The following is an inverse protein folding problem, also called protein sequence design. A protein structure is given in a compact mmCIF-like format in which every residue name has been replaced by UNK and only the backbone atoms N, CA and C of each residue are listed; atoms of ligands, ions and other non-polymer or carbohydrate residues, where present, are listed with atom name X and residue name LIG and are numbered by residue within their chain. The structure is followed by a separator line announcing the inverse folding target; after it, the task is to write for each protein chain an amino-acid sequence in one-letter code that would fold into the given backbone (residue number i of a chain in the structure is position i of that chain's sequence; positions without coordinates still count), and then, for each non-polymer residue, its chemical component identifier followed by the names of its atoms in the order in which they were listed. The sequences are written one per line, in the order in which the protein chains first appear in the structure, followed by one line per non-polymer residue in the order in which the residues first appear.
data_IF_188943606088
#
_entry.id   IF_188943606088
#
_cell.length_a   1.000
_cell.length_b   1.000
_cell.length_c   1.000
_cell.angle_alpha   90.00
_cell.angle_beta   90.00
_cell.angle_gamma   90.00
#
_symmetry.space_group_name_H-M   'P 1'
#
loop_
_entity.id
_entity.type
_entity.pdbx_description
1 polymer ?
#
# COMPACT_ATOMS: atom_id res chain seq x y z
N UNK A 1 -5.92 6.68 -4.60
CA UNK A 1 -5.31 6.18 -4.61
C UNK A 1 -3.84 6.97 -3.95
N UNK A 2 -2.64 6.08 -3.87
CA UNK A 2 -1.72 6.47 -3.19
C UNK A 2 -0.86 7.01 -4.57
N UNK A 3 -1.18 7.30 -5.75
CA UNK A 3 -0.74 8.33 -6.41
C UNK A 3 0.24 7.83 -7.32
N UNK A 4 0.57 6.28 -6.96
CA UNK A 4 2.18 5.44 -7.28
C UNK A 4 1.59 5.18 -9.16
N UNK A 5 2.34 5.46 -9.93
CA UNK A 5 2.33 5.27 -11.31
C UNK A 5 2.61 3.68 -11.39
N UNK A 6 1.99 2.69 -12.27
CA UNK A 6 2.17 1.58 -12.98
C UNK A 6 2.71 1.86 -14.30
N UNK A 7 2.97 0.97 -14.85
CA UNK A 7 3.16 0.88 -16.24
C UNK A 7 2.22 1.46 -17.34
N UNK A 8 2.63 2.72 -18.08
CA UNK A 8 1.38 3.16 -18.59
C UNK A 8 0.98 2.62 -19.70
N UNK A 9 -0.21 2.23 -20.04
CA UNK A 9 -1.17 1.26 -20.89
C UNK A 9 -0.80 -0.41 -19.93
N UNK A 10 -0.66 -0.75 -19.71
CA UNK A 10 -0.73 -2.21 -18.59
C UNK A 10 -1.71 -1.95 -17.74
N UNK A 11 -3.09 -2.15 -18.10
CA UNK A 11 -4.21 -2.02 -16.89
C UNK A 11 -3.84 -3.79 -16.26
N UNK A 12 -5.24 -3.62 -14.99
CA UNK A 12 -5.11 -4.82 -13.92
C UNK A 12 -4.96 -6.39 -14.72
N UNK A 13 -6.00 -6.56 -15.95
CA UNK A 13 -6.03 -7.85 -16.40
C UNK A 13 -4.72 -8.43 -17.22
N UNK A 14 -4.03 -7.42 -17.87
CA UNK A 14 -2.52 -7.82 -18.60
C UNK A 14 -1.57 -7.29 -17.03
N UNK A 15 -1.87 -7.04 -16.20
CA UNK A 15 -0.85 -7.45 -15.23
C UNK A 15 -1.25 -8.53 -14.74
N UNK A 16 -2.24 -8.97 -13.70
CA UNK A 16 -2.48 -10.51 -13.84
C UNK A 16 -2.01 -11.25 -14.48
N UNK A 17 -1.98 -11.43 -15.25
CA UNK A 17 -1.67 -12.62 -16.91
C UNK A 17 -0.20 -12.61 -16.69
N UNK A 18 0.80 -11.15 -16.73
CA UNK A 18 1.65 -11.33 -16.57
C UNK A 18 2.63 -11.96 -15.08
N UNK A 19 1.87 -11.32 -14.18
CA UNK A 19 2.44 -12.32 -12.78
C UNK A 19 1.98 -13.70 -12.65
N UNK A 20 0.86 -13.85 -13.47
CA UNK A 20 0.47 -15.17 -13.10
C UNK A 20 1.65 -16.21 -13.83
N UNK A 21 2.31 -15.51 -15.07
CA UNK A 21 3.19 -15.89 -15.59
C UNK A 21 4.49 -16.51 -15.26
N UNK A 22 4.71 -15.06 -14.94
CA UNK A 22 6.40 -15.05 -14.23
C UNK A 22 6.16 -14.79 -13.08
N UNK A 23 5.53 -14.83 -12.17
CA UNK A 23 5.40 -15.12 -10.37
C UNK A 23 5.97 -13.81 -9.92
N UNK A 24 7.07 -13.26 -10.35
CA UNK A 24 7.70 -11.81 -9.35
C UNK A 24 7.77 -10.74 -10.69
N UNK A 25 7.75 -9.21 -10.53
CA UNK A 25 8.28 -8.45 -11.01
C UNK A 25 9.82 -8.60 -11.77
N UNK A 26 10.80 -8.81 -10.77
CA UNK A 26 12.14 -9.42 -11.06
C UNK A 26 12.09 -10.55 -12.17
N UNK A 27 11.66 -11.80 -11.89
CA UNK A 27 11.18 -12.83 -12.75
C UNK A 27 10.61 -12.12 -14.07
N UNK A 28 9.41 -11.45 -14.20
CA UNK A 28 9.40 -10.69 -15.57
C UNK A 28 10.72 -9.53 -15.98
N UNK A 29 10.88 -9.18 -15.56
CA UNK A 29 12.48 -8.09 -16.13
C UNK A 29 13.24 -8.94 -16.51
N UNK A 30 13.25 -9.64 -15.71
CA UNK A 30 14.94 -11.24 -16.31
C UNK A 30 14.44 -11.65 -17.41
N UNK A 31 12.98 -12.21 -17.61
CA UNK A 31 12.46 -12.84 -18.83
C UNK A 31 12.06 -11.80 -19.91
N UNK A 32 11.94 -10.64 -20.17
CA UNK A 32 11.29 -9.69 -20.34
C UNK A 32 11.11 -10.12 -22.52
N UNK A 33 12.23 -11.10 -22.88
CA UNK A 33 12.08 -11.51 -24.22
C UNK A 33 10.75 -12.29 -24.72
N UNK A 34 10.60 -12.92 -23.31
CA UNK A 34 9.15 -13.82 -23.68
C UNK A 34 7.87 -13.23 -22.99
N UNK A 35 8.07 -12.07 -22.76
CA UNK A 35 6.79 -11.34 -23.31
C UNK A 35 5.75 -11.01 -24.16
N UNK A 36 4.56 -11.17 -24.39
CA UNK A 36 3.52 -11.22 -25.40
C UNK A 36 2.25 -10.40 -24.94
N UNK A 37 2.07 -9.42 -26.15
CA UNK A 37 2.70 -9.22 -27.42
C UNK A 37 3.67 -7.89 -27.27
N UNK A 38 4.54 -7.71 -27.90
CA UNK A 38 5.62 -7.01 -28.19
C UNK A 38 4.87 -5.81 -27.78
N UNK A 39 4.16 -5.10 -28.24
CA UNK A 39 3.72 -3.66 -27.30
C UNK A 39 3.98 -3.73 -25.81
N UNK A 40 3.47 -4.94 -25.19
CA UNK A 40 3.75 -4.36 -24.10
C UNK A 40 5.17 -5.26 -22.96
N UNK A 41 5.49 -5.84 -24.08
CA UNK A 41 6.90 -5.88 -23.43
C UNK A 41 7.96 -4.69 -24.09
N UNK A 42 7.83 -4.24 -24.54
CA UNK A 42 8.19 -2.39 -24.85
C UNK A 42 7.89 -1.51 -24.45
N UNK A 43 6.85 -1.42 -23.56
CA UNK A 43 5.92 -0.41 -22.77
C UNK A 43 7.13 -1.27 -20.78
N UNK A 44 6.57 -2.54 -20.76
CA UNK A 44 7.90 -2.95 -19.60
C UNK A 44 9.10 -2.29 -19.51
N UNK A 45 9.37 -2.35 -20.83
CA UNK A 45 10.97 -2.01 -21.30
C UNK A 45 11.19 -0.98 -21.03
N UNK A 46 10.53 -0.10 -21.25
CA UNK A 46 10.63 1.27 -21.34
C UNK A 46 10.48 2.04 -19.69
N UNK A 47 10.02 0.96 -19.01
CA UNK A 47 9.24 2.00 -17.58
C UNK A 47 9.60 0.77 -16.36
N UNK A 48 11.00 0.08 -16.91
CA UNK A 48 11.09 -1.14 -15.92
C UNK A 48 12.15 -0.57 -14.82
N UNK A 49 12.44 1.12 -14.80
CA UNK A 49 12.82 1.65 -13.70
C UNK A 49 11.97 2.08 -12.55
N UNK A 50 10.64 2.39 -13.56
CA UNK A 50 9.72 3.11 -12.45
C UNK A 50 8.61 1.90 -11.86
N UNK A 51 8.77 0.40 -12.59
CA UNK A 51 8.15 -0.41 -11.87
C UNK A 51 9.29 -1.29 -10.91
N UNK A 52 10.44 -1.37 -11.23
CA UNK A 52 10.85 -1.24 -9.94
C UNK A 52 10.60 -0.47 -8.34
N UNK A 53 10.92 0.55 -8.58
CA UNK A 53 10.23 2.11 -7.57
C UNK A 53 9.06 1.83 -7.61
N UNK A 54 8.34 2.02 -7.96
CA UNK A 54 6.65 1.69 -8.08
C UNK A 54 6.58 -0.10 -7.19
N UNK A 55 7.24 -0.41 -7.21
CA UNK A 55 7.04 -2.17 -6.67
C UNK A 55 7.52 -1.67 -4.89
N UNK A 56 9.06 -0.88 -4.49
CA UNK A 56 9.29 -0.59 -3.24
C UNK A 56 8.46 0.03 -2.48
N UNK A 57 7.98 0.91 -3.46
CA UNK A 57 6.62 2.30 -3.15
C UNK A 57 5.62 1.58 -2.29
N UNK A 58 5.37 0.70 -3.19
CA UNK A 58 4.07 -0.32 -2.69
C UNK A 58 4.30 -1.19 -1.58
N UNK A 59 5.48 -1.54 -1.63
CA UNK A 59 6.17 -2.71 -0.52
C UNK A 59 5.81 -2.54 1.24
N UNK A 60 4.94 -3.28 1.83
CA UNK A 60 4.90 -2.41 3.25
C UNK A 60 6.48 -3.42 3.88
N UNK A 61 7.26 -2.31 4.55
CA UNK A 61 8.25 -2.41 5.37
C UNK A 61 7.72 -3.05 7.05
N UNK A 62 8.20 -3.92 6.62
CA UNK A 62 7.85 -5.05 7.87
C UNK A 62 8.86 -5.31 9.32
N UNK A 63 10.09 -4.22 8.89
CA UNK A 63 10.94 -4.81 9.67
C UNK A 63 11.15 -2.99 10.37
N UNK A 64 10.62 -2.12 10.05
CA UNK A 64 10.27 -0.53 10.59
C UNK A 64 10.93 -0.68 11.90
N UNK A 65 11.89 0.28 12.47
CA UNK A 65 12.36 0.31 13.67
C UNK A 65 11.44 1.11 14.23
N UNK A 66 10.42 0.61 15.20
CA UNK A 66 9.47 1.52 16.25
C UNK A 66 9.76 0.41 17.73
N UNK A 67 9.43 1.88 18.65
CA UNK A 67 9.67 1.25 19.94
C UNK A 67 7.94 0.94 20.44
N UNK A 68 7.37 0.07 19.84
CA UNK A 68 5.76 -0.05 19.37
C UNK A 68 6.30 -1.60 20.53
N UNK A 69 5.42 -1.28 21.33
CA UNK A 69 4.72 -2.74 22.01
C UNK A 69 3.55 -3.05 21.70
N UNK A 70 2.90 -4.32 21.43
CA UNK A 70 1.72 -5.07 21.13
C UNK A 70 0.81 -4.36 22.48
N UNK A 71 1.62 -4.78 23.40
CA UNK A 71 0.82 -5.02 24.98
C UNK A 71 -0.20 -3.41 25.37
N UNK A 72 0.38 -2.86 24.68
CA UNK A 72 0.20 -0.96 25.07
C UNK A 72 -0.90 -0.78 24.00
N UNK A 73 -1.40 -1.32 22.87
CA UNK A 73 -2.01 -0.80 22.22
C UNK A 73 -3.37 -1.83 22.54
N UNK A 74 -3.40 -2.69 23.70
CA UNK A 74 -4.60 -3.23 24.32
C UNK A 74 -5.21 -2.03 24.38
N UNK A 75 -6.81 -1.94 24.01
CA UNK A 75 -8.03 -1.12 25.12
C UNK A 75 -8.03 -1.30 26.13
N UNK A 76 -7.71 0.06 26.89
CA UNK A 76 -7.89 -0.35 28.26
C UNK A 76 -9.12 0.37 28.95
N UNK A 77 -8.74 0.68 30.57
CA UNK A 77 -9.67 1.50 30.89
C UNK A 77 -8.98 3.23 31.00
N UNK A 78 -10.24 4.05 30.65
CA UNK A 78 -9.68 5.36 30.31
C UNK A 78 -10.80 5.79 31.22
N UNK A 79 -9.90 7.50 31.79
CA UNK A 79 -10.89 8.79 32.13
C UNK A 79 -11.45 9.26 31.05
N UNK A 80 -12.60 8.64 31.47
CA UNK A 80 -13.82 9.34 30.87
C UNK A 80 -14.35 10.60 30.84
N UNK A 81 -14.06 11.50 31.84
CA UNK A 81 -13.96 13.05 32.05
C UNK A 81 -12.93 14.00 31.67
N UNK A 82 -12.01 12.90 31.21
CA UNK A 82 -10.93 13.47 29.96
C UNK A 82 -11.07 13.18 28.83
N UNK A 83 -12.11 12.19 28.52
CA UNK A 83 -11.98 12.32 27.21
C UNK A 83 -13.47 13.17 26.51
N UNK A 84 -14.45 13.62 27.75
CA UNK A 84 -15.23 14.64 27.25
C UNK A 84 -15.04 15.76 26.89
N UNK A 85 -13.66 15.90 28.11
CA UNK A 85 -13.12 17.65 28.14
C UNK A 85 -12.70 18.00 26.64
N UNK A 86 -12.20 17.13 26.63
CA UNK A 86 -10.99 17.08 24.93
C UNK A 86 -12.25 16.85 24.18
N UNK A 87 -13.63 15.89 24.13
CA UNK A 87 -14.39 16.37 23.02
C UNK A 87 -14.95 17.95 22.99
N UNK A 88 -15.56 18.54 24.58
CA UNK A 88 -16.10 19.39 24.11
C UNK A 88 -15.25 20.44 23.71
N UNK A 89 -13.87 20.54 23.97
CA UNK A 89 -12.88 21.76 23.45
C UNK A 89 -12.47 21.36 22.24
N UNK A 90 -12.72 20.16 21.31
CA UNK A 90 -12.79 20.07 20.02
C UNK A 90 -14.80 20.10 19.33
N UNK A 91 -15.51 20.71 20.17
CA UNK A 91 -16.93 20.47 19.84
C UNK A 91 -17.45 19.07 19.36
N UNK A 92 -16.66 17.89 19.34
CA UNK A 92 -17.53 16.58 18.86
C UNK A 92 -18.21 16.68 19.36
N UNK A 93 -19.54 17.43 20.05
CA UNK A 93 -20.61 16.96 20.63
C UNK A 93 -21.57 16.18 19.98
N UNK A 94 -22.03 15.58 18.91
CA UNK A 94 -22.51 14.49 18.39
C UNK A 94 -21.75 13.19 18.56
N UNK A 95 -20.23 13.36 18.89
CA UNK A 95 -19.23 12.05 19.31
C UNK A 95 -19.43 11.40 20.95
N UNK A 96 -20.14 12.57 21.92
CA UNK A 96 -20.30 11.98 23.03
C UNK A 96 -20.71 11.10 23.71
N UNK A 97 -21.70 11.21 22.92
CA UNK A 97 -23.09 9.73 23.14
C UNK A 97 -22.29 8.20 22.41
N UNK A 98 -21.58 8.29 21.90
CA UNK A 98 -20.45 7.32 21.59
C UNK A 98 -19.80 6.57 22.38
N UNK A 99 -19.55 7.12 23.12
CA UNK A 99 -17.84 6.94 24.27
C UNK A 99 -18.73 6.05 25.06
N UNK A 100 -17.91 4.79 24.70
CA UNK A 100 -18.00 3.59 25.71
C UNK A 100 -18.72 3.64 27.44
#
# INVERSE_FOLDING_TARGET
SDNIPGVPGVGIKTAIKLISEFKTVENLLSNLDKVAPPRIQTLIRDNADQLRDSKDLVTIERNAQTDFNYEDSRFGLFHRDKVLSIFHELEFSRMVSKIP
#
